data_IF_218931865505
#
_entry.id   IF_218931865505
#
_cell.length_a   1.000
_cell.length_b   1.000
_cell.length_c   1.000
_cell.angle_alpha   90.00
_cell.angle_beta   90.00
_cell.angle_gamma   90.00
#
_symmetry.space_group_name_H-M   'P 1'
#
loop_
_entity.id
_entity.type
_entity.pdbx_description
1 polymer ?
#
# COMPACT_ATOMS: atom_id res chain seq x y z
N UNK A 1 0.22 21.79 -6.24
CA UNK A 1 0.17 20.65 -5.54
C UNK A 1 -0.81 19.61 -5.77
N UNK A 2 -0.80 18.56 -6.61
CA UNK A 2 -2.30 17.37 -6.43
C UNK A 2 -2.73 16.78 -5.59
N UNK A 3 -3.41 16.91 -4.60
CA UNK A 3 -3.66 15.96 -3.79
C UNK A 3 -4.35 14.99 -4.60
N UNK A 4 -4.36 13.15 -4.13
CA UNK A 4 -5.36 12.45 -4.24
C UNK A 4 -5.51 11.82 -2.99
N UNK A 5 -7.25 11.55 -3.22
CA UNK A 5 -7.97 10.61 -2.46
C UNK A 5 -7.77 9.28 -2.69
N UNK A 6 -7.04 8.29 -1.41
CA UNK A 6 -7.21 6.82 -1.88
C UNK A 6 -7.88 6.13 -0.97
N UNK A 7 -8.51 4.91 -1.65
CA UNK A 7 -9.59 4.35 -1.06
C UNK A 7 -8.98 3.21 0.24
N UNK A 8 -9.52 3.34 1.07
CA UNK A 8 -9.07 2.52 2.20
C UNK A 8 -9.21 0.85 1.93
N UNK A 9 -10.32 0.62 1.83
CA UNK A 9 -10.09 -0.80 1.31
C UNK A 9 -9.14 -1.82 0.08
N UNK A 10 -9.15 -0.53 -0.72
CA UNK A 10 -7.76 -0.71 -1.60
C UNK A 10 -6.58 -0.74 -1.01
N UNK A 11 -6.31 0.16 -0.61
CA UNK A 11 -4.93 0.34 0.13
C UNK A 11 -4.66 -1.21 1.14
N UNK A 12 -6.03 -1.38 1.81
CA UNK A 12 -6.18 -2.96 2.96
C UNK A 12 -5.59 -4.13 1.99
N UNK A 13 -6.72 -4.38 0.60
CA UNK A 13 -6.73 -5.25 0.05
C UNK A 13 -4.94 -5.56 -0.77
N UNK A 14 -4.85 -4.52 -1.10
CA UNK A 14 -3.29 -4.76 -1.73
C UNK A 14 -2.32 -5.29 -0.37
N UNK A 15 -1.86 -4.44 0.60
CA UNK A 15 -1.32 -4.76 1.88
C UNK A 15 -1.43 -5.67 2.39
N UNK A 16 -2.79 -6.59 2.38
CA UNK A 16 -3.45 -7.84 2.32
C UNK A 16 -2.31 -8.91 1.74
N UNK A 17 -2.83 -8.98 0.34
CA UNK A 17 -2.03 -9.63 -0.92
C UNK A 17 -0.96 -10.08 -1.11
N UNK A 18 0.01 -8.06 -0.52
CA UNK A 18 1.19 -8.83 -0.71
C UNK A 18 2.03 -8.73 0.69
N UNK A 19 1.28 -8.98 1.49
CA UNK A 19 1.49 -9.59 3.02
C UNK A 19 3.05 -8.61 3.85
N UNK A 20 2.37 -7.15 3.67
CA UNK A 20 3.43 -6.78 3.65
C UNK A 20 2.85 -5.54 5.53
N UNK A 21 3.54 -5.72 6.60
CA UNK A 21 2.85 -5.44 7.76
C UNK A 21 2.98 -3.68 7.71
N UNK A 22 2.03 -3.32 8.49
CA UNK A 22 2.17 -1.65 9.12
C UNK A 22 3.42 -1.39 8.93
N UNK A 23 4.42 -1.91 9.84
CA UNK A 23 6.02 -1.45 10.34
C UNK A 23 6.42 -1.14 9.01
N UNK A 24 6.40 -1.85 8.49
CA UNK A 24 7.46 -2.36 7.40
C UNK A 24 6.88 -1.14 6.03
N UNK A 25 5.58 -1.42 5.49
CA UNK A 25 4.87 -0.23 5.16
C UNK A 25 5.48 1.46 5.54
N UNK A 26 5.18 1.57 6.76
CA UNK A 26 5.30 2.77 7.38
C UNK A 26 6.83 3.42 6.91
N UNK A 27 8.01 2.22 7.23
CA UNK A 27 9.39 2.31 7.24
C UNK A 27 9.77 2.99 5.70
N UNK A 28 8.66 2.27 4.90
CA UNK A 28 8.82 2.80 3.46
C UNK A 28 8.49 3.27 2.38
N UNK A 29 7.32 4.09 3.39
CA UNK A 29 6.52 5.35 2.85
C UNK A 29 6.87 6.85 3.16
N UNK A 30 7.65 6.68 4.67
CA UNK A 30 7.61 7.61 5.40
C UNK A 30 6.50 8.15 6.27
N UNK A 31 5.92 7.08 6.48
CA UNK A 31 4.33 7.40 7.32
C UNK A 31 4.46 6.58 8.65
N UNK A 32 3.92 7.19 9.31
CA UNK A 32 3.21 6.73 10.84
C UNK A 32 2.51 5.05 10.70
N UNK A 33 2.36 4.13 10.94
CA UNK A 33 1.70 2.52 11.56
C UNK A 33 0.08 3.58 11.39
N UNK A 34 0.25 4.89 12.57
CA UNK A 34 -0.80 5.19 13.02
C UNK A 34 -1.82 5.95 12.03
N UNK A 35 -0.79 6.27 10.93
CA UNK A 35 -1.33 7.08 9.38
C UNK A 35 -2.38 6.10 8.78
N UNK A 36 -1.18 4.66 8.81
CA UNK A 36 -1.71 4.10 7.64
C UNK A 36 -2.99 2.89 8.49
N UNK A 37 -3.13 2.94 9.71
CA UNK A 37 -4.23 2.08 10.16
C UNK A 37 -5.54 3.33 9.62
N UNK A 38 -5.58 4.74 9.95
CA UNK A 38 -6.31 5.57 9.50
C UNK A 38 -6.35 5.82 8.13
N UNK A 39 -5.63 5.56 7.38
CA UNK A 39 -5.84 5.60 6.20
C UNK A 39 -7.21 4.18 5.55
N UNK A 40 -6.84 3.12 6.37
CA UNK A 40 -7.35 2.26 5.97
C UNK A 40 -8.69 1.96 6.65
N UNK A 41 -8.76 2.98 7.48
CA UNK A 41 -10.27 3.14 8.00
C UNK A 41 -11.19 4.00 7.44
N UNK A 42 -10.67 4.97 6.78
CA UNK A 42 -11.52 6.13 6.23
C UNK A 42 -10.91 6.75 5.09
N UNK A 43 -9.98 6.25 4.75
CA UNK A 43 -9.34 6.53 3.33
C UNK A 43 -8.95 7.85 3.79
N UNK A 44 -7.40 8.34 2.80
CA UNK A 44 -6.95 9.69 3.49
C UNK A 44 -6.52 11.14 1.77
N UNK A 45 -6.67 11.81 1.95
CA UNK A 45 -6.08 12.47 1.32
C UNK A 45 -4.77 12.89 1.34
N UNK A 46 -3.65 12.78 0.15
CA UNK A 46 -2.07 12.40 0.06
C UNK A 46 -1.73 13.26 -0.67
N UNK A 47 -0.77 14.30 -0.49
CA UNK A 47 0.18 15.26 -1.45
C UNK A 47 0.54 13.86 -2.20
N UNK A 48 0.59 13.97 -3.67
CA UNK A 48 1.29 13.30 -4.91
C UNK A 48 2.40 12.29 -4.50
N UNK A 49 3.83 12.87 -3.80
CA UNK A 49 4.82 12.38 -3.53
C UNK A 49 4.77 11.58 -1.86
N UNK A 50 3.69 11.90 -1.48
CA UNK A 50 3.76 10.53 -0.47
C UNK A 50 2.67 9.26 -0.79
N UNK A 51 1.77 9.89 -1.99
CA UNK A 51 0.86 9.17 -2.79
C UNK A 51 2.19 7.91 -3.26
N UNK A 52 3.12 7.97 -4.11
CA UNK A 52 4.18 7.66 -5.37
C UNK A 52 5.04 6.79 -4.29
N UNK A 53 5.41 7.45 -3.02
CA UNK A 53 6.24 6.65 -1.85
C UNK A 53 5.17 5.52 -1.41
N UNK A 54 4.23 5.41 -0.74
CA UNK A 54 3.50 4.25 -0.74
C UNK A 54 3.17 3.44 -1.47
N UNK A 55 3.22 3.90 -3.14
CA UNK A 55 2.59 3.35 -4.20
C UNK A 55 4.04 2.54 -4.57
N UNK A 56 4.69 3.40 -4.41
CA UNK A 56 6.24 2.36 -4.85
C UNK A 56 6.59 1.21 -3.30
N UNK A 57 6.35 1.67 -2.39
CA UNK A 57 6.77 0.84 -1.41
C UNK A 57 5.94 -0.41 -1.50
N UNK A 58 4.61 -0.51 -1.87
CA UNK A 58 3.25 -1.43 -1.98
C UNK A 58 3.88 -1.94 -3.39
N UNK A 59 5.07 -1.32 -4.35
CA UNK A 59 4.65 -2.12 -5.79
C UNK A 59 3.60 -2.06 -6.80
N UNK A 60 3.18 -1.07 -6.78
CA UNK A 60 1.69 -0.70 -7.86
C UNK A 60 2.34 0.64 -8.25
N UNK A 61 0.89 1.04 -9.02
CA UNK A 61 1.04 2.27 -9.54
C UNK A 61 -0.20 3.00 -8.42
N UNK A 62 0.05 4.65 -8.28
CA UNK A 62 -0.49 5.32 -7.21
C UNK A 62 -2.06 5.09 -7.68
N UNK A 63 -2.22 5.06 -9.18
CA UNK A 63 -3.44 5.32 -9.65
C UNK A 63 -4.73 4.09 -8.96
N UNK A 64 -4.03 3.18 -8.92
CA UNK A 64 -4.63 1.65 -8.23
C UNK A 64 -4.74 2.08 -6.88
N UNK A 65 -4.54 3.34 -5.84
CA UNK A 65 -4.61 3.24 -4.65
C UNK A 65 -6.11 3.99 -4.69
N UNK A 66 -6.00 5.37 -6.11
CA UNK A 66 -6.95 6.26 -5.69
C UNK A 66 -8.46 5.77 -6.56
N UNK A 67 -8.29 4.78 -7.15
CA UNK A 67 -9.04 4.18 -8.13
C UNK A 67 -9.63 4.36 -9.43
N UNK A 68 -8.94 5.06 -9.80
CA UNK A 68 -8.63 5.56 -11.58
C UNK A 68 -8.61 4.66 -12.57
N UNK A 69 -6.90 3.14 -11.45
CA UNK A 69 -6.63 2.11 -12.50
C UNK A 69 -7.97 0.78 -12.00
N UNK A 70 -8.03 -0.33 -12.73
CA UNK A 70 -8.87 -1.40 -11.85
C UNK A 70 -7.39 -1.70 -11.27
N UNK A 71 -7.19 -2.61 -9.86
CA UNK A 71 -6.52 -3.36 -9.92
C UNK A 71 -6.63 -4.52 -10.52
N UNK A 72 -5.05 -4.97 -10.92
CA UNK A 72 -5.19 -6.34 -11.37
C UNK A 72 -4.23 -7.14 -10.21
N UNK A 73 -4.47 -8.63 -11.33
CA UNK A 73 -3.98 -9.63 -10.65
C UNK A 73 -2.79 -9.49 -9.98
N UNK A 74 -1.82 -8.92 -11.01
CA UNK A 74 -0.26 -8.50 -10.43
C UNK A 74 -0.08 -7.84 -9.24
N UNK A 75 -0.97 -7.17 -8.63
CA UNK A 75 -1.06 -5.99 -7.63
C UNK A 75 -1.69 -6.89 -6.52
N UNK A 76 -2.43 -7.97 -6.39
CA UNK A 76 -3.39 -8.74 -5.64
C UNK A 76 -1.93 -9.80 -5.48
N UNK A 77 -0.58 -10.05 -5.85
CA UNK A 77 -0.30 -11.62 -5.90
C UNK A 77 1.33 -10.75 -4.83
N UNK A 78 1.15 -11.97 -3.68
CA UNK A 78 2.51 -11.77 -3.01
C UNK A 78 3.38 -11.46 -3.92
N UNK A 79 4.68 -10.25 -3.33
CA UNK A 79 6.01 -10.68 -3.85
C UNK A 79 6.59 -11.84 -3.51
N UNK A 80 6.92 -13.16 -4.50
CA UNK A 80 6.92 -14.39 -4.13
C UNK A 80 8.25 -13.97 -3.39
N UNK A 81 8.33 -14.54 -2.43
CA UNK A 81 10.06 -14.48 -1.65
C UNK A 81 9.79 -16.05 -0.65
N UNK A 82 9.27 -16.74 -1.22
CA UNK A 82 9.85 -17.88 -0.27
C UNK A 82 11.50 -18.17 0.15
N UNK A 83 11.74 -17.16 1.02
CA UNK A 83 12.84 -17.64 2.01
C UNK A 83 12.53 -18.89 2.99
N UNK A 84 12.45 -20.04 2.60
CA UNK A 84 12.35 -21.06 3.56
C UNK A 84 13.59 -20.71 4.89
N UNK A 85 12.69 -20.89 6.00
CA UNK A 85 12.88 -20.45 7.22
C UNK A 85 11.78 -20.50 8.41
N UNK A 86 11.00 -21.33 8.13
CA UNK A 86 9.93 -22.26 9.39
C UNK A 86 10.93 -23.66 9.28
N UNK A 87 12.15 -23.25 9.02
CA UNK A 87 12.72 -24.87 9.01
C UNK A 87 13.97 -24.55 10.41
N UNK A 88 13.16 -24.45 11.83
CA UNK A 88 14.21 -24.64 12.84
C UNK A 88 13.79 -25.02 14.34
#
# INVERSE_FOLDING_TARGET
>A
MTTETILADRLKSVRKARKIGHPKLAKLSGLTERQLAKMETKGAELPDAVLVSLADALKITPLALTGALPLIDADLKPASTCTSGCCS
#
